data_IF_427144585759
#
_entry.id   IF_427144585759
#
_cell.length_a   1.000
_cell.length_b   1.000
_cell.length_c   1.000
_cell.angle_alpha   90.00
_cell.angle_beta   90.00
_cell.angle_gamma   90.00
#
_symmetry.space_group_name_H-M   'P 1'
#
loop_
_entity.id
_entity.type
_entity.pdbx_description
1 polymer ?
#
# COMPACT_ATOMS: atom_id res chain seq x y z
N UNK A 1 -1.43 -45.07 33.01
CA UNK A 1 -1.13 -45.60 31.54
C UNK A 1 -1.39 -44.27 30.68
N UNK A 2 -1.50 -43.01 31.25
CA UNK A 2 -2.34 -41.98 30.57
C UNK A 2 -1.36 -40.94 30.27
N UNK A 3 -0.38 -40.55 30.36
CA UNK A 3 0.96 -39.61 29.79
C UNK A 3 1.04 -39.91 28.61
N UNK A 4 1.25 -40.78 27.92
CA UNK A 4 1.44 -40.99 26.47
C UNK A 4 0.22 -40.28 25.48
N UNK A 5 -0.67 -40.64 25.77
CA UNK A 5 -2.18 -40.08 25.06
C UNK A 5 -1.84 -38.80 25.20
N UNK A 6 -2.14 -38.30 25.98
CA UNK A 6 -2.29 -36.76 26.30
C UNK A 6 -0.86 -35.79 25.14
N UNK A 7 0.29 -36.73 24.84
CA UNK A 7 1.52 -35.69 24.38
C UNK A 7 1.11 -35.76 22.78
N UNK A 8 0.27 -36.91 22.07
CA UNK A 8 -0.50 -36.50 20.99
C UNK A 8 -1.38 -35.08 19.99
N UNK A 9 -2.16 -35.07 21.47
CA UNK A 9 -3.08 -34.28 21.18
C UNK A 9 -2.46 -32.50 20.84
N UNK A 10 -1.17 -32.27 21.66
CA UNK A 10 -0.64 -30.92 21.95
C UNK A 10 0.49 -30.97 20.71
N UNK A 11 0.83 -31.79 19.60
CA UNK A 11 1.48 -31.80 18.76
C UNK A 11 0.80 -31.70 17.62
N UNK A 12 -0.54 -31.35 17.66
CA UNK A 12 -1.15 -31.50 16.05
C UNK A 12 -1.57 -29.82 15.95
N UNK A 13 -0.92 -28.69 16.67
CA UNK A 13 -1.24 -27.24 16.42
C UNK A 13 -0.22 -26.74 15.68
N UNK A 14 1.06 -27.50 15.96
CA UNK A 14 2.36 -26.94 14.99
C UNK A 14 2.51 -27.30 13.44
N UNK A 15 1.55 -28.74 13.46
CA UNK A 15 1.45 -29.54 12.01
C UNK A 15 0.81 -28.88 11.19
N UNK A 16 -0.58 -28.56 11.53
CA UNK A 16 -1.81 -27.90 10.82
C UNK A 16 -0.57 -26.59 10.52
N UNK A 17 -0.45 -26.03 11.28
CA UNK A 17 -0.09 -24.25 10.93
C UNK A 17 1.35 -24.19 10.15
N UNK A 18 2.50 -25.59 10.32
CA UNK A 18 3.38 -25.42 9.54
C UNK A 18 2.82 -26.32 7.93
N UNK A 19 1.93 -27.15 7.95
CA UNK A 19 1.20 -28.01 7.02
C UNK A 19 0.32 -26.36 6.21
N UNK A 20 0.05 -25.61 6.51
CA UNK A 20 -0.21 -24.30 5.63
C UNK A 20 0.61 -23.64 5.29
N UNK A 21 1.50 -23.19 6.06
CA UNK A 21 2.77 -22.28 5.99
C UNK A 21 3.25 -22.95 4.43
N UNK A 22 3.71 -24.16 4.57
CA UNK A 22 4.25 -25.20 3.06
C UNK A 22 3.18 -25.16 2.27
N UNK A 23 1.94 -25.27 2.89
CA UNK A 23 1.22 -25.03 1.37
C UNK A 23 0.95 -23.42 0.43
N UNK A 24 0.98 -22.35 1.65
CA UNK A 24 0.98 -20.99 0.77
C UNK A 24 2.89 -20.72 0.56
N UNK A 25 3.77 -21.39 0.59
CA UNK A 25 5.08 -21.22 0.03
C UNK A 25 5.05 -21.93 -1.37
N UNK A 26 3.82 -23.01 -1.77
CA UNK A 26 3.96 -23.83 -2.81
C UNK A 26 3.40 -22.89 -3.68
N UNK A 27 1.67 -22.29 -3.00
CA UNK A 27 1.52 -21.38 -3.59
C UNK A 27 1.75 -20.05 -4.42
N UNK A 28 2.85 -19.61 -3.55
CA UNK A 28 3.93 -18.17 -3.66
C UNK A 28 4.65 -19.29 -4.92
N UNK A 29 5.21 -20.10 -4.57
CA UNK A 29 6.36 -20.42 -5.77
C UNK A 29 5.41 -21.00 -7.48
N UNK A 30 4.59 -21.38 -7.33
CA UNK A 30 3.60 -21.48 -8.21
C UNK A 30 3.32 -20.26 -8.97
N UNK A 31 3.06 -18.92 -7.95
CA UNK A 31 2.62 -17.93 -8.77
C UNK A 31 3.66 -17.32 -9.93
N UNK A 32 5.16 -17.34 -8.77
CA UNK A 32 6.11 -17.02 -9.65
C UNK A 32 6.55 -17.92 -10.93
N UNK A 33 6.14 -18.68 -10.73
CA UNK A 33 6.48 -19.69 -11.83
C UNK A 33 5.51 -19.00 -13.67
N UNK A 34 4.03 -18.90 -12.61
CA UNK A 34 3.34 -18.29 -13.53
C UNK A 34 3.48 -16.51 -13.84
N UNK A 35 4.22 -16.36 -13.27
CA UNK A 35 4.72 -14.44 -13.87
C UNK A 35 5.67 -14.76 -14.59
N UNK A 36 6.55 -15.95 -14.50
CA UNK A 36 7.90 -16.06 -15.19
C UNK A 36 7.34 -15.98 -16.72
N UNK A 37 6.90 -16.98 -16.78
CA UNK A 37 5.94 -17.63 -17.91
C UNK A 37 5.28 -16.41 -18.73
N UNK A 38 4.53 -16.25 -18.08
CA UNK A 38 3.59 -14.48 -18.64
C UNK A 38 4.33 -13.45 -19.22
N UNK A 39 5.90 -13.25 -18.16
CA UNK A 39 6.88 -12.41 -18.67
C UNK A 39 7.30 -13.14 -20.26
N UNK A 40 7.63 -14.58 -20.39
CA UNK A 40 8.62 -15.09 -21.15
C UNK A 40 7.49 -14.84 -22.15
N UNK A 41 6.15 -15.24 -22.30
CA UNK A 41 4.97 -14.96 -23.35
C UNK A 41 5.10 -13.76 -23.86
N UNK A 42 5.14 -12.67 -23.10
CA UNK A 42 5.25 -11.03 -23.09
C UNK A 42 6.11 -10.92 -24.04
N UNK A 43 7.27 -11.64 -23.60
CA UNK A 43 8.65 -11.31 -25.05
C UNK A 43 8.50 -11.84 -25.75
N UNK A 44 7.89 -12.95 -26.28
CA UNK A 44 7.58 -13.34 -27.39
C UNK A 44 6.49 -13.32 -28.12
N UNK A 45 6.31 -11.98 -27.79
CA UNK A 45 4.92 -11.26 -28.72
C UNK A 45 3.06 -11.72 -28.15
N UNK A 46 3.34 -12.59 -27.54
CA UNK A 46 1.90 -13.35 -27.37
C UNK A 46 0.88 -11.64 -26.56
N UNK A 47 0.00 -11.64 -27.01
CA UNK A 47 -1.26 -10.45 -26.74
C UNK A 47 -1.44 -10.53 -25.27
N UNK A 48 -2.38 -9.72 -24.49
CA UNK A 48 -2.88 -10.10 -22.76
C UNK A 48 -4.20 -10.70 -23.43
N UNK A 49 -4.70 -10.62 -24.07
CA UNK A 49 -6.11 -11.44 -24.75
C UNK A 49 -5.60 -13.02 -24.35
N UNK A 50 -4.21 -13.54 -25.20
CA UNK A 50 -4.32 -15.13 -25.24
C UNK A 50 -3.44 -15.40 -24.36
N UNK A 51 -2.75 -14.45 -23.31
CA UNK A 51 -2.47 -14.84 -22.08
C UNK A 51 -3.67 -14.72 -20.67
N UNK A 52 -4.61 -14.07 -21.05
CA UNK A 52 -6.14 -14.01 -20.27
C UNK A 52 -6.41 -15.36 -20.66
N UNK A 53 -6.80 -16.02 -21.78
CA UNK A 53 -7.75 -17.24 -22.13
C UNK A 53 -6.50 -18.05 -21.54
N UNK A 54 -5.46 -18.00 -21.63
CA UNK A 54 -4.57 -19.13 -21.08
C UNK A 54 -5.07 -19.35 -19.69
N UNK A 55 -4.96 -18.13 -18.95
CA UNK A 55 -5.01 -18.19 -17.85
C UNK A 55 -6.62 -18.39 -17.41
N UNK A 56 -7.83 -18.19 -17.84
CA UNK A 56 -9.04 -18.57 -17.45
C UNK A 56 -9.53 -17.29 -16.97
N UNK A 57 -8.97 -15.99 -16.94
CA UNK A 57 -9.02 -15.14 -16.43
C UNK A 57 -9.33 -13.84 -17.90
N UNK A 58 -9.94 -12.69 -17.89
CA UNK A 58 -10.42 -11.58 -18.89
C UNK A 58 -8.86 -11.15 -19.53
N UNK A 59 -8.75 -10.51 -20.27
CA UNK A 59 -7.69 -9.73 -20.69
C UNK A 59 -7.62 -8.80 -19.84
N UNK A 60 -8.20 -8.23 -19.21
CA UNK A 60 -8.08 -6.99 -18.29
C UNK A 60 -7.36 -7.25 -17.15
N UNK A 61 -7.86 -8.23 -16.12
CA UNK A 61 -7.72 -9.39 -15.22
C UNK A 61 -6.27 -9.55 -15.40
N UNK A 62 -5.44 -9.88 -16.94
CA UNK A 62 -4.19 -10.93 -16.78
C UNK A 62 -3.35 -9.32 -16.71
N UNK A 63 -3.67 -8.60 -17.74
CA UNK A 63 -3.00 -7.55 -17.30
C UNK A 63 -2.85 -6.66 -16.18
N UNK A 64 -3.82 -6.54 -15.67
CA UNK A 64 -3.64 -6.12 -13.92
C UNK A 64 -2.48 -6.91 -12.80
N UNK A 65 -2.49 -8.20 -13.30
CA UNK A 65 -2.10 -9.27 -12.57
C UNK A 65 -0.31 -9.54 -13.13
N UNK A 66 -0.42 -9.40 -13.79
CA UNK A 66 1.04 -9.65 -15.16
C UNK A 66 1.58 -8.30 -15.67
N UNK A 67 0.96 -7.26 -16.66
CA UNK A 67 1.24 -6.23 -17.13
C UNK A 67 2.66 -6.07 -15.76
N UNK A 68 3.71 -5.15 -16.85
CA UNK A 68 4.08 -3.72 -16.60
C UNK A 68 3.52 -2.87 -16.75
N UNK A 69 3.55 -2.10 -15.77
CA UNK A 69 2.39 -0.77 -16.53
C UNK A 69 3.83 -0.39 -17.03
N UNK A 70 3.03 0.52 -18.22
CA UNK A 70 3.79 0.92 -19.51
C UNK A 70 3.22 2.53 -18.92
N UNK A 71 4.11 3.49 -19.15
CA UNK A 71 3.71 4.69 -19.65
C UNK A 71 2.81 5.19 -20.65
N UNK A 72 1.53 5.51 -20.91
CA UNK A 72 0.93 6.00 -22.08
C UNK A 72 1.16 6.44 -23.10
N UNK A 73 2.08 7.82 -22.34
CA UNK A 73 2.75 8.65 -22.96
C UNK A 73 3.73 8.66 -23.85
N UNK A 74 4.80 7.69 -23.43
CA UNK A 74 6.19 7.65 -23.48
C UNK A 74 6.17 5.87 -24.11
N UNK A 75 5.81 4.79 -23.84
CA UNK A 75 5.63 3.61 -24.09
C UNK A 75 6.68 2.65 -23.15
N UNK A 76 7.28 3.56 -22.17
CA UNK A 76 8.49 2.97 -21.40
C UNK A 76 8.13 2.29 -20.77
N UNK A 77 8.96 1.54 -19.84
CA UNK A 77 8.40 0.28 -18.40
C UNK A 77 8.62 1.58 -17.76
N UNK A 78 6.98 1.73 -16.72
CA UNK A 78 6.74 3.04 -15.84
C UNK A 78 8.38 2.09 -14.68
N UNK A 79 8.30 2.90 -13.90
CA UNK A 79 9.69 2.83 -12.90
C UNK A 79 8.30 2.45 -11.63
N UNK A 80 8.74 1.05 -10.99
CA UNK A 80 7.68 0.74 -10.39
C UNK A 80 8.25 0.35 -8.81
N UNK A 81 9.56 1.25 -8.41
CA UNK A 81 10.31 1.09 -7.36
C UNK A 81 9.84 2.24 -6.47
N UNK A 82 9.20 2.28 -5.35
CA UNK A 82 9.31 2.81 -4.43
C UNK A 82 9.93 3.95 -4.29
N UNK A 83 10.35 5.16 -3.96
CA UNK A 83 10.99 6.23 -3.33
C UNK A 83 11.60 5.75 -2.03
N UNK A 84 13.36 5.74 -1.99
CA UNK A 84 13.28 4.89 -0.18
C UNK A 84 13.42 6.17 0.73
N UNK A 85 13.17 5.48 1.76
CA UNK A 85 12.85 6.32 3.12
C UNK A 85 11.47 7.30 2.89
N UNK A 86 10.79 6.64 2.32
CA UNK A 86 9.69 7.98 1.94
C UNK A 86 8.58 7.02 3.25
N UNK A 87 8.43 5.81 3.92
CA UNK A 87 7.13 5.22 4.88
C UNK A 87 7.96 5.80 5.93
N UNK A 88 8.92 6.17 6.21
CA UNK A 88 9.66 6.83 7.30
C UNK A 88 9.31 8.27 7.25
N UNK A 89 9.08 9.21 5.95
CA UNK A 89 8.49 10.66 5.92
C UNK A 89 6.87 10.42 6.21
N UNK A 90 6.58 9.93 5.50
CA UNK A 90 4.86 9.54 5.74
C UNK A 90 4.94 9.42 7.04
N UNK A 91 5.02 8.52 7.71
CA UNK A 91 5.20 9.02 9.50
C UNK A 91 5.71 9.97 10.31
N UNK A 92 6.34 10.55 9.39
CA UNK A 92 7.02 12.00 10.43
C UNK A 92 5.55 13.10 9.84
N UNK A 93 5.30 12.95 8.72
CA UNK A 93 4.08 13.79 8.28
C UNK A 93 2.80 13.92 9.06
N UNK A 94 2.60 12.42 9.33
CA UNK A 94 1.56 12.42 10.56
C UNK A 94 1.27 12.63 11.54
N UNK A 95 2.66 12.34 12.23
CA UNK A 95 3.24 13.04 13.35
C UNK A 95 3.29 14.43 13.76
N UNK A 96 4.04 15.09 12.70
CA UNK A 96 3.59 16.66 12.25
C UNK A 96 2.24 16.73 12.32
N UNK A 97 1.65 16.45 11.83
CA UNK A 97 -0.12 16.52 11.92
C UNK A 97 -0.52 16.42 12.67
N UNK A 98 -0.45 15.81 14.00
CA UNK A 98 -1.14 15.28 15.44
C UNK A 98 -0.68 16.03 16.35
N UNK A 99 0.54 16.72 16.48
CA UNK A 99 1.34 17.30 17.36
C UNK A 99 0.98 18.91 16.67
N UNK A 100 0.46 19.13 15.81
CA UNK A 100 -0.07 20.76 15.16
C UNK A 100 1.11 20.99 14.69
N UNK A 101 2.43 20.68 14.13
CA UNK A 101 3.42 21.22 13.48
C UNK A 101 2.95 21.28 11.65
N UNK A 102 2.01 22.65 11.77
CA UNK A 102 1.66 23.11 10.45
C UNK A 102 2.84 23.26 9.58
N UNK A 103 3.34 24.25 10.07
CA UNK A 103 4.65 24.76 9.32
C UNK A 103 5.33 23.80 8.86
N UNK A 104 6.04 22.63 9.80
CA UNK A 104 6.76 21.80 9.38
C UNK A 104 6.06 20.78 8.29
N UNK A 105 4.21 20.46 7.84
CA UNK A 105 3.72 19.76 6.51
C UNK A 105 3.35 21.14 5.59
N UNK A 106 3.38 22.42 6.00
CA UNK A 106 3.53 23.12 4.41
C UNK A 106 4.62 23.22 3.34
N UNK A 107 6.03 23.31 4.95
CA UNK A 107 6.82 23.28 4.26
C UNK A 107 7.45 21.80 3.44
N UNK A 108 6.98 20.80 3.21
CA UNK A 108 7.04 19.60 2.27
C UNK A 108 6.04 19.71 1.42
N UNK A 109 4.88 20.66 1.37
CA UNK A 109 4.22 20.80 0.09
C UNK A 109 4.70 21.51 -0.86
N UNK A 110 4.76 20.69 -2.23
CA UNK A 110 4.91 21.44 -3.49
C UNK A 110 4.54 22.50 -3.97
N UNK A 111 5.06 23.46 -5.12
CA UNK A 111 4.97 24.27 -4.68
C UNK A 111 2.88 24.95 -5.30
N UNK A 112 2.26 23.47 -5.65
CA UNK A 112 1.12 23.72 -6.07
C UNK A 112 -0.09 23.60 -5.28
N UNK A 113 0.08 22.69 -4.02
CA UNK A 113 0.02 22.40 -2.77
C UNK A 113 -0.34 23.92 -1.98
N UNK A 114 1.42 24.23 -1.70
CA UNK A 114 1.44 25.38 -1.18
C UNK A 114 0.23 26.39 -1.59
N UNK A 115 -0.10 26.78 -2.68
CA UNK A 115 -0.96 27.85 -3.02
C UNK A 115 -2.49 27.37 -2.65
N UNK A 116 -2.42 26.53 -2.34
CA UNK A 116 -3.94 25.70 -1.62
C UNK A 116 -4.29 24.90 -0.45
N UNK A 117 -3.28 25.03 0.54
CA UNK A 117 -2.66 24.27 1.63
C UNK A 117 -2.18 24.94 3.01
N UNK A 118 -2.71 25.67 3.08
CA UNK A 118 -1.96 26.86 4.26
C UNK A 118 -2.19 26.10 5.95
N UNK A 119 -1.59 27.08 6.56
CA UNK A 119 -1.31 26.29 8.14
C UNK A 119 -2.69 26.33 8.78
N UNK A 120 -3.40 27.16 8.12
CA UNK A 120 -4.67 27.68 8.83
C UNK A 120 -6.15 26.54 8.18
N UNK A 121 -5.64 26.37 7.01
CA UNK A 121 -6.51 25.30 6.42
C UNK A 121 -6.27 23.78 6.18
N UNK A 122 -4.94 23.24 6.89
CA UNK A 122 -4.19 22.11 7.05
C UNK A 122 -5.32 21.81 8.95
N UNK A 123 -4.87 23.33 10.03
CA UNK A 123 -5.32 22.78 11.30
C UNK A 123 -6.88 23.01 11.11
N UNK A 124 -7.40 23.73 10.38
CA UNK A 124 -8.66 23.96 10.64
C UNK A 124 -9.69 22.08 10.22
N UNK A 125 -8.67 21.72 8.65
CA UNK A 125 -9.23 20.09 8.59
C UNK A 125 -8.90 18.90 9.63
N UNK A 126 -7.55 19.37 10.36
CA UNK A 126 -7.61 18.46 11.19
C UNK A 126 -8.24 18.78 13.11
N UNK A 127 -8.67 19.77 13.03
CA UNK A 127 -9.44 20.10 13.85
C UNK A 127 -10.81 19.55 13.60
N UNK A 128 -11.46 19.48 12.62
CA UNK A 128 -12.89 18.90 11.69
C UNK A 128 -12.89 17.33 12.06
N UNK A 129 -11.60 17.05 11.48
CA UNK A 129 -11.51 15.54 11.68
C UNK A 129 -11.79 14.80 13.38
N UNK A 130 -10.93 15.44 13.93
CA UNK A 130 -10.63 15.43 15.07
C UNK A 130 -12.46 15.59 16.49
N UNK A 131 -13.14 16.19 15.81
CA UNK A 131 -14.71 16.66 16.09
C UNK A 131 -15.03 15.69 15.99
N UNK A 132 -15.28 15.05 14.38
CA UNK A 132 -15.79 13.92 14.27
C UNK A 132 -15.99 12.81 14.85
N UNK A 133 -14.35 12.36 15.10
CA UNK A 133 -13.52 11.40 14.90
C UNK A 133 -13.02 10.95 16.51
N UNK A 134 -13.54 12.02 17.30
CA UNK A 134 -12.30 12.01 18.60
C UNK A 134 -11.14 11.90 18.74
N UNK A 135 -10.51 11.96 19.33
CA UNK A 135 -8.79 12.29 19.54
C UNK A 135 -7.97 10.71 18.86
N UNK A 136 -6.90 11.15 18.17
CA UNK A 136 -5.97 10.64 17.60
C UNK A 136 -5.40 10.05 18.64
N UNK A 137 -5.38 8.04 18.21
CA UNK A 137 -4.93 7.36 19.49
C UNK A 137 -3.38 6.81 19.09
N UNK A 138 -3.39 6.61 17.42
CA UNK A 138 -2.14 6.21 16.50
C UNK A 138 -2.02 6.07 15.30
N UNK A 139 -1.15 5.36 14.82
CA UNK A 139 -0.94 4.87 13.43
C UNK A 139 -0.36 3.35 13.40
N UNK A 140 -0.79 2.81 11.88
CA UNK A 140 -0.26 1.69 11.96
C UNK A 140 0.69 1.63 10.95
N UNK A 141 1.30 0.75 10.11
CA UNK A 141 2.38 0.91 9.53
C UNK A 141 2.43 1.31 7.61
N UNK A 142 2.74 2.55 7.49
CA UNK A 142 3.23 3.14 6.52
C UNK A 142 3.10 1.76 5.37
N UNK A 143 1.78 1.69 4.26
CA UNK A 143 2.24 0.87 2.94
C UNK A 143 2.43 1.66 1.56
N UNK A 144 3.78 1.37 1.22
CA UNK A 144 4.27 2.18 0.19
C UNK A 144 4.22 1.00 -1.19
N UNK A 145 3.32 2.19 -2.15
CA UNK A 145 3.35 1.79 -3.79
C UNK A 145 3.63 3.04 -4.60
N UNK A 146 4.30 2.21 -5.38
CA UNK A 146 4.54 3.70 -6.54
C UNK A 146 3.72 3.35 -7.50
N UNK A 147 3.06 4.61 -8.23
CA UNK A 147 1.97 4.76 -9.44
C UNK A 147 2.53 6.05 -10.42
N UNK A 148 2.85 5.79 -11.49
CA UNK A 148 3.71 6.68 -12.42
C UNK A 148 5.09 7.07 -11.50
N UNK A 149 4.98 8.46 -11.91
CA UNK A 149 5.96 9.25 -11.14
C UNK A 149 5.83 9.76 -9.53
N UNK A 150 4.97 9.48 -9.30
CA UNK A 150 4.37 9.30 -7.69
C UNK A 150 4.60 7.94 -6.98
N UNK A 151 5.31 8.29 -5.44
CA UNK A 151 5.21 7.34 -4.48
C UNK A 151 4.22 7.74 -3.57
N UNK A 152 2.86 6.79 -3.49
CA UNK A 152 1.86 7.05 -2.47
C UNK A 152 2.09 5.91 -1.47
N UNK A 153 1.45 6.73 -0.20
CA UNK A 153 1.58 5.71 0.94
C UNK A 153 0.27 5.80 1.34
N UNK A 154 -0.18 5.01 2.21
CA UNK A 154 -1.23 4.82 3.10
C UNK A 154 -1.28 4.41 4.23
N UNK A 155 -1.34 5.24 5.47
CA UNK A 155 -1.03 5.06 6.61
C UNK A 155 -2.23 4.26 7.62
N UNK A 156 -2.62 3.94 8.01
CA UNK A 156 -3.63 3.06 8.90
C UNK A 156 -3.90 4.25 9.95
N UNK A 157 -4.85 5.07 10.61
CA UNK A 157 -4.77 6.00 11.82
C UNK A 157 -6.27 5.47 12.30
N UNK A 158 -5.81 5.51 13.77
CA UNK A 158 -6.56 5.16 14.76
C UNK A 158 -7.39 6.58 15.53
N UNK A 159 -8.69 6.82 15.32
CA UNK A 159 -9.23 7.63 16.43
C UNK A 159 -10.21 6.73 17.46
N UNK A 160 -10.43 7.94 18.56
CA UNK A 160 -11.65 6.78 19.36
C UNK A 160 -12.83 6.84 18.64
N UNK A 161 -13.43 7.44 17.72
CA UNK A 161 -14.07 6.97 17.06
C UNK A 161 -13.94 6.55 15.92
N UNK A 162 -13.11 6.13 15.41
CA UNK A 162 -13.40 5.52 13.94
C UNK A 162 -11.85 5.37 13.51
N UNK A 163 -12.00 4.33 12.43
CA UNK A 163 -10.57 4.49 11.87
C UNK A 163 -10.60 5.10 10.60
N UNK A 164 -9.37 5.68 10.26
CA UNK A 164 -8.61 6.52 8.88
C UNK A 164 -7.42 5.96 8.04
N UNK A 165 -7.42 6.35 6.96
CA UNK A 165 -5.70 6.26 6.23
C UNK A 165 -5.47 7.50 5.68
N UNK A 166 -4.06 8.09 5.89
CA UNK A 166 -3.52 9.11 5.55
C UNK A 166 -2.96 8.61 4.36
N UNK A 167 -3.60 9.14 2.96
CA UNK A 167 -2.48 9.07 1.61
C UNK A 167 -1.95 10.01 1.56
N UNK A 168 -1.15 9.72 1.04
CA UNK A 168 0.15 10.51 0.68
C UNK A 168 1.16 10.51 -0.55
N UNK A 169 0.77 11.28 -1.51
CA UNK A 169 1.49 11.23 -2.63
C UNK A 169 2.83 12.48 -2.71
N UNK A 170 4.62 11.35 -2.77
CA UNK A 170 5.43 12.04 -3.11
C UNK A 170 5.80 11.84 -4.48
N UNK A 171 6.45 13.35 -4.80
CA UNK A 171 7.12 13.36 -5.78
C UNK A 171 8.75 12.65 -5.83
N UNK A 172 9.43 12.82 -6.97
CA UNK A 172 11.00 11.73 -6.92
C UNK A 172 11.84 12.71 -5.71
N UNK A 173 11.85 14.22 -5.74
CA UNK A 173 11.73 15.21 -4.71
C UNK A 173 12.04 15.36 -3.68
N UNK A 174 10.59 14.01 -3.20
CA UNK A 174 10.24 14.31 -1.66
C UNK A 174 9.30 15.20 -1.63
N UNK A 175 8.44 16.09 -2.20
CA UNK A 175 7.99 16.95 -2.26
C UNK A 175 6.94 16.65 -2.29
N UNK A 176 5.65 16.98 -1.29
CA UNK A 176 3.56 16.29 -0.87
C UNK A 176 3.28 16.73 -2.03
N UNK A 177 2.92 15.98 -3.10
CA UNK A 177 1.95 16.44 -4.20
C UNK A 177 0.70 16.20 -4.21
N UNK A 178 0.21 15.71 -3.10
CA UNK A 178 -1.18 15.24 -2.07
C UNK A 178 -1.36 14.70 -0.48
N UNK A 179 -2.25 14.62 -0.08
CA UNK A 179 -2.27 14.54 1.16
C UNK A 179 -3.75 14.28 1.00
N UNK A 180 -5.00 13.14 1.71
CA UNK A 180 -5.65 12.94 1.84
C UNK A 180 -5.87 12.18 3.47
N UNK A 181 -6.82 12.16 4.02
CA UNK A 181 -7.75 11.08 5.04
C UNK A 181 -8.85 10.93 4.09
N UNK A 182 -8.84 9.40 4.39
CA UNK A 182 -9.87 8.70 4.09
C UNK A 182 -10.57 7.85 4.95
N UNK A 183 -11.57 8.05 5.14
CA UNK A 183 -12.32 6.69 6.25
C UNK A 183 -11.67 5.29 5.83
N UNK A 184 -11.58 4.36 6.73
CA UNK A 184 -11.32 2.93 6.99
C UNK A 184 -12.12 2.00 5.90
N UNK A 185 -11.38 1.73 4.48
CA UNK A 185 -12.44 0.50 4.39
C UNK A 185 -12.50 -0.82 5.14
N UNK A 186 -13.93 -0.83 5.74
CA UNK A 186 -14.59 -1.77 6.27
C UNK A 186 -13.46 -2.81 5.39
N UNK A 187 -12.62 -3.83 5.47
CA UNK A 187 -12.46 -5.61 5.12
C UNK A 187 -13.73 -6.10 5.74
#
# INVERSE_FOLDING_TARGET
MDAFLASRVLAKDDDWADSIARAVGMQTAADDVVRAVVQQARQNGATWQVIGDALGVSRQAAFQRYGKPIDPRTGEPMNTTPLPGVAELAASVVADLAAGHWARVTERLDPTMRDGLSEDALAAAWAQLVGLSGAFEGRGEPEVARAGDLTITNTPLAFEAGDYTARISFRDDRTIAGLHILEGQKS
#
